data_IF_380250947116
#
_entry.id   IF_380250947116
#
_cell.length_a   1.000
_cell.length_b   1.000
_cell.length_c   1.000
_cell.angle_alpha   90.00
_cell.angle_beta   90.00
_cell.angle_gamma   90.00
#
_symmetry.space_group_name_H-M   'P 1'
#
loop_
_entity.id
_entity.type
_entity.pdbx_description
1 polymer ?
#
# COMPACT_ATOMS: atom_id res chain seq x y z
N UNK A 1 9.56 -13.38 -36.00
CA UNK A 1 9.51 -13.61 -34.85
C UNK A 1 11.37 -12.81 -33.78
N UNK A 2 10.42 -11.74 -32.69
CA UNK A 2 11.27 -11.39 -32.08
C UNK A 2 11.76 -12.53 -31.37
N UNK A 3 13.14 -12.09 -31.61
CA UNK A 3 14.30 -13.35 -30.89
C UNK A 3 13.79 -13.40 -29.20
N UNK A 4 13.60 -13.81 -28.21
CA UNK A 4 14.07 -13.72 -26.37
C UNK A 4 15.57 -13.40 -26.50
N UNK A 5 15.37 -12.25 -26.63
CA UNK A 5 17.35 -11.65 -26.61
C UNK A 5 17.37 -11.63 -25.18
N UNK A 6 16.80 -11.83 -24.08
CA UNK A 6 17.13 -11.69 -22.48
C UNK A 6 17.56 -13.49 -22.21
N UNK A 7 17.26 -14.11 -22.79
CA UNK A 7 18.09 -15.67 -21.87
C UNK A 7 19.06 -15.67 -22.30
N UNK A 8 19.49 -16.19 -21.36
CA UNK A 8 21.22 -16.37 -20.93
C UNK A 8 21.62 -14.82 -20.08
N UNK A 9 21.29 -13.94 -20.13
CA UNK A 9 21.49 -12.79 -19.85
C UNK A 9 22.27 -12.45 -18.39
N UNK A 10 23.15 -11.67 -18.42
CA UNK A 10 23.27 -11.87 -16.71
C UNK A 10 23.42 -10.96 -16.33
N UNK A 11 22.42 -10.43 -15.36
CA UNK A 11 21.98 -9.28 -14.46
C UNK A 11 22.21 -8.93 -12.82
N UNK A 12 22.28 -8.12 -12.17
CA UNK A 12 22.30 -8.27 -10.67
C UNK A 12 20.80 -8.13 -10.12
N UNK A 13 20.57 -8.68 -9.01
CA UNK A 13 19.10 -8.86 -8.26
C UNK A 13 19.54 -8.63 -6.57
N UNK A 14 18.79 -8.33 -6.00
CA UNK A 14 19.17 -8.90 -4.68
C UNK A 14 18.19 -9.52 -4.28
N UNK A 15 18.88 -10.68 -3.81
CA UNK A 15 18.12 -12.06 -3.28
C UNK A 15 18.15 -12.60 -1.90
N UNK A 16 17.21 -12.95 -1.53
CA UNK A 16 17.03 -13.97 -0.21
C UNK A 16 17.23 -15.24 -0.38
N UNK A 17 18.49 -15.57 -0.10
CA UNK A 17 19.01 -16.62 -0.21
C UNK A 17 18.62 -18.35 0.48
N UNK A 18 18.40 -17.59 1.64
CA UNK A 18 18.34 -18.39 2.98
C UNK A 18 17.01 -18.16 3.93
N UNK A 19 16.31 -18.24 4.93
CA UNK A 19 15.29 -18.13 6.18
C UNK A 19 16.37 -17.32 6.48
N UNK A 20 17.50 -17.46 6.85
CA UNK A 20 18.15 -16.64 7.88
C UNK A 20 18.93 -15.53 7.62
N UNK A 21 19.59 -15.33 6.16
CA UNK A 21 20.47 -14.21 5.59
C UNK A 21 19.44 -13.45 5.24
N UNK A 22 20.51 -11.96 5.47
CA UNK A 22 20.46 -10.59 5.21
C UNK A 22 20.29 -10.52 3.43
N UNK A 23 19.08 -10.53 2.70
CA UNK A 23 19.10 -10.14 1.33
C UNK A 23 20.79 -9.52 0.96
N UNK A 24 21.29 -9.70 -0.23
CA UNK A 24 22.71 -9.65 -0.77
C UNK A 24 22.37 -9.66 -2.42
N UNK A 25 23.34 -8.36 -2.61
CA UNK A 25 23.06 -8.43 -4.65
C UNK A 25 24.12 -9.20 -5.33
N UNK A 26 23.13 -10.24 -6.02
CA UNK A 26 24.21 -11.69 -6.34
C UNK A 26 23.52 -11.53 -8.51
N UNK A 27 24.66 -11.73 -8.84
CA UNK A 27 24.54 -12.03 -10.02
C UNK A 27 23.63 -13.41 -10.39
N UNK A 28 23.24 -13.15 -11.47
CA UNK A 28 21.91 -14.46 -11.77
C UNK A 28 21.52 -14.17 -13.29
N UNK A 29 21.34 -15.29 -13.53
CA UNK A 29 21.43 -15.57 -15.34
C UNK A 29 19.59 -15.83 -15.61
N UNK A 30 19.15 -14.89 -16.73
CA UNK A 30 17.57 -15.22 -16.77
C UNK A 30 17.60 -15.92 -17.91
N UNK A 31 16.57 -16.70 -17.51
CA UNK A 31 15.82 -17.75 -18.41
C UNK A 31 14.79 -17.15 -19.75
N UNK A 32 14.89 -17.87 -20.25
CA UNK A 32 14.09 -17.89 -21.80
C UNK A 32 12.38 -17.36 -21.15
N UNK A 33 11.76 -16.32 -21.55
CA UNK A 33 10.95 -16.01 -21.20
C UNK A 33 10.06 -17.14 -21.63
N UNK A 34 8.62 -16.98 -21.07
CA UNK A 34 7.46 -18.43 -21.48
C UNK A 34 6.36 -17.96 -21.04
N UNK A 35 5.15 -18.17 -21.59
CA UNK A 35 4.18 -17.80 -21.87
C UNK A 35 3.94 -16.47 -22.08
N UNK A 36 3.37 -15.32 -20.69
CA UNK A 36 2.81 -14.27 -20.97
C UNK A 36 3.57 -13.70 -19.97
N UNK A 37 4.88 -13.77 -20.01
CA UNK A 37 6.47 -13.30 -19.21
C UNK A 37 6.70 -12.20 -19.63
N UNK A 38 7.31 -11.21 -19.28
CA UNK A 38 7.66 -10.02 -19.91
C UNK A 38 8.70 -9.37 -18.83
N UNK A 39 10.03 -9.34 -19.52
CA UNK A 39 10.86 -8.65 -19.16
C UNK A 39 11.20 -7.24 -19.25
N UNK A 40 11.39 -6.53 -18.14
CA UNK A 40 11.09 -4.90 -17.89
C UNK A 40 12.97 -4.48 -17.29
N UNK A 41 13.61 -3.33 -18.05
CA UNK A 41 14.84 -3.05 -17.51
C UNK A 41 14.16 -2.31 -15.93
N UNK A 42 14.50 -2.56 -15.41
CA UNK A 42 13.68 -1.75 -13.82
C UNK A 42 14.26 0.15 -14.33
N UNK A 43 13.94 0.56 -14.28
CA UNK A 43 14.73 2.34 -13.71
C UNK A 43 14.00 2.56 -12.23
N UNK A 44 12.80 2.68 -11.58
CA UNK A 44 13.08 2.74 -10.28
C UNK A 44 12.23 1.49 -9.46
N UNK A 45 12.07 1.10 -8.21
CA UNK A 45 11.09 0.71 -7.32
C UNK A 45 11.04 1.65 -6.16
N UNK A 46 9.48 0.71 -5.60
CA UNK A 46 10.01 1.96 -4.00
C UNK A 46 10.07 0.26 -2.87
N UNK A 47 10.19 0.87 -1.48
CA UNK A 47 10.48 0.08 -1.24
C UNK A 47 9.26 -0.03 -0.25
N UNK A 48 8.51 -1.56 0.17
CA UNK A 48 7.36 -1.27 0.93
C UNK A 48 7.05 -2.03 2.12
N UNK A 49 6.41 -1.09 3.12
CA UNK A 49 6.52 -1.68 4.63
C UNK A 49 6.45 -3.47 4.51
N UNK A 50 5.57 -4.03 3.86
CA UNK A 50 5.00 -4.99 3.61
C UNK A 50 6.18 -5.92 3.21
N UNK A 51 7.03 -5.68 2.60
CA UNK A 51 8.44 -6.34 2.09
C UNK A 51 9.49 -6.45 3.52
N UNK A 52 9.11 -5.56 4.30
CA UNK A 52 10.43 -5.20 5.65
C UNK A 52 10.65 -6.21 6.30
N UNK A 53 9.76 -7.57 6.69
CA UNK A 53 10.11 -8.78 7.46
C UNK A 53 10.75 -9.42 5.98
N UNK A 54 10.47 -9.93 5.05
CA UNK A 54 11.57 -10.53 3.86
C UNK A 54 12.36 -9.63 3.70
N UNK A 55 13.04 -8.65 4.00
CA UNK A 55 14.15 -8.06 3.79
C UNK A 55 15.13 -8.00 4.81
N UNK A 56 14.96 -7.58 6.38
CA UNK A 56 15.11 -7.34 7.32
C UNK A 56 14.71 -8.53 8.33
N UNK A 57 14.43 -9.44 8.43
CA UNK A 57 14.26 -10.47 9.28
C UNK A 57 14.53 -11.54 8.81
N UNK A 58 14.76 -12.76 9.47
CA UNK A 58 14.76 -14.41 9.35
C UNK A 58 13.53 -14.85 9.11
N UNK A 59 12.94 -15.78 8.29
CA UNK A 59 11.68 -16.26 8.04
C UNK A 59 11.28 -17.41 8.58
N UNK A 60 11.14 -17.69 9.49
CA UNK A 60 10.56 -19.14 10.31
C UNK A 60 9.71 -20.20 9.14
N UNK A 61 8.91 -19.10 8.20
CA UNK A 61 8.35 -19.89 7.46
C UNK A 61 8.02 -19.56 6.01
N UNK A 62 9.10 -18.98 5.74
CA UNK A 62 9.44 -18.78 4.05
C UNK A 62 9.67 -19.75 3.54
N UNK A 63 9.31 -20.54 1.99
CA UNK A 63 9.55 -21.67 1.76
C UNK A 63 11.57 -21.47 1.24
N UNK A 64 12.04 -22.53 1.23
CA UNK A 64 13.29 -22.70 0.42
C UNK A 64 13.97 -22.47 -0.69
N UNK A 65 12.99 -21.34 -1.29
CA UNK A 65 13.40 -20.82 -2.52
C UNK A 65 14.27 -19.53 -2.25
N UNK A 66 15.17 -19.35 -3.65
CA UNK A 66 15.76 -18.08 -3.41
C UNK A 66 14.73 -17.26 -4.40
N UNK A 67 14.91 -16.45 -3.62
CA UNK A 67 13.73 -15.29 -4.15
C UNK A 67 14.36 -13.57 -4.78
N UNK A 68 13.73 -13.12 -5.44
CA UNK A 68 14.06 -11.34 -5.22
C UNK A 68 13.60 -10.91 -4.37
N UNK A 69 14.18 -9.74 -3.55
CA UNK A 69 12.83 -9.32 -2.70
C UNK A 69 12.21 -7.77 -3.11
N UNK A 70 10.92 -7.44 -2.65
CA UNK A 70 10.69 -6.32 -2.49
C UNK A 70 9.48 -6.54 -3.73
N UNK A 71 8.48 -5.64 -4.28
CA UNK A 71 7.53 -5.90 -5.25
C UNK A 71 7.10 -4.39 -5.87
N UNK A 72 6.87 -4.88 -7.31
CA UNK A 72 6.44 -3.14 -8.11
C UNK A 72 7.93 -2.29 -8.40
N UNK A 73 7.46 -1.55 -9.42
CA UNK A 73 8.22 -0.86 -9.94
C UNK A 73 7.79 -0.27 -11.39
N UNK A 74 9.00 0.84 -11.79
CA UNK A 74 8.57 1.26 -13.51
C UNK A 74 9.99 0.60 -13.93
N UNK A 75 9.30 0.71 -15.59
CA UNK A 75 10.76 0.40 -16.49
C UNK A 75 10.30 0.49 -17.98
N UNK A 76 11.50 -0.11 -18.75
CA UNK A 76 11.21 -0.21 -20.22
C UNK A 76 11.23 -1.96 -20.30
N UNK A 77 10.00 -2.29 -21.03
CA UNK A 77 10.19 -3.50 -21.95
C UNK A 77 11.08 -3.75 -22.80
N UNK A 78 11.58 -4.74 -22.18
CA UNK A 78 12.87 -4.85 -23.31
C UNK A 78 12.74 -6.83 -24.17
N UNK A 79 12.17 -7.47 -23.21
CA UNK A 79 11.17 -9.00 -23.85
C UNK A 79 10.31 -8.86 -23.55
N UNK A 80 9.56 -10.09 -24.59
CA UNK A 80 7.87 -10.27 -24.26
C UNK A 80 8.11 -11.65 -24.70
N UNK A 81 7.41 -12.39 -23.73
CA UNK A 81 7.17 -13.69 -24.09
C UNK A 81 6.18 -14.42 -25.36
N UNK A 82 6.23 -15.50 -25.72
CA UNK A 82 4.93 -15.57 -27.17
C UNK A 82 3.72 -15.32 -26.51
N UNK A 83 3.07 -15.56 -25.84
CA UNK A 83 1.53 -15.18 -25.55
C UNK A 83 1.43 -13.45 -25.25
N UNK A 84 2.30 -12.89 -24.69
CA UNK A 84 1.76 -11.72 -24.53
C UNK A 84 0.98 -11.09 -25.67
N UNK A 85 0.12 -10.18 -25.31
CA UNK A 85 -0.54 -9.45 -25.83
C UNK A 85 -0.67 -7.94 -25.67
N UNK A 86 -0.58 -7.73 -24.38
CA UNK A 86 -0.89 -6.22 -24.06
C UNK A 86 0.14 -5.19 -23.36
N UNK A 87 1.52 -5.64 -23.94
CA UNK A 87 2.56 -4.61 -24.18
C UNK A 87 3.59 -4.86 -24.99
N UNK A 88 4.47 -4.02 -25.53
CA UNK A 88 5.69 -4.53 -26.35
C UNK A 88 6.70 -4.09 -26.16
N UNK A 89 7.85 -4.70 -26.65
CA UNK A 89 9.19 -3.91 -26.37
C UNK A 89 9.23 -2.64 -27.08
N UNK A 90 9.92 -1.75 -25.93
CA UNK A 90 9.92 -0.46 -25.91
C UNK A 90 9.22 0.12 -24.64
N UNK A 91 8.08 -0.70 -24.62
CA UNK A 91 6.65 -0.01 -23.63
C UNK A 91 7.24 0.61 -22.44
N UNK A 92 6.87 1.95 -21.51
CA UNK A 92 7.07 2.07 -20.36
C UNK A 92 6.16 1.51 -19.45
N UNK A 93 6.34 1.08 -18.77
CA UNK A 93 5.61 0.17 -17.63
C UNK A 93 5.56 0.39 -16.25
N UNK A 94 4.58 0.97 -15.63
CA UNK A 94 4.41 0.27 -14.51
C UNK A 94 4.03 -0.84 -13.93
N UNK A 95 4.91 -1.55 -13.29
CA UNK A 95 4.76 -2.85 -12.82
C UNK A 95 4.27 -3.09 -11.14
N UNK A 96 2.76 -2.94 -11.17
CA UNK A 96 1.71 -3.45 -9.89
C UNK A 96 2.64 -4.81 -9.46
N UNK A 97 2.20 -4.58 -7.74
CA UNK A 97 2.67 -6.29 -6.97
C UNK A 97 1.44 -7.22 -7.76
N UNK A 98 0.57 -6.38 -7.54
CA UNK A 98 -0.59 -7.86 -8.05
C UNK A 98 -1.26 -7.30 -9.51
N UNK A 99 -1.80 -8.19 -10.19
CA UNK A 99 -2.59 -8.51 -11.41
C UNK A 99 -3.59 -8.53 -11.79
N UNK A 100 -4.14 -8.46 -12.96
CA UNK A 100 -5.90 -9.19 -12.55
C UNK A 100 -5.74 -9.42 -13.91
N UNK A 101 -6.19 -11.05 -13.49
CA UNK A 101 -6.61 -12.15 -14.72
C UNK A 101 -7.47 -11.73 -15.61
N UNK A 102 -8.72 -10.83 -15.28
CA UNK A 102 -9.86 -10.41 -16.28
C UNK A 102 -10.96 -11.19 -16.44
N UNK A 103 -10.71 -12.74 -16.14
CA UNK A 103 -11.52 -14.22 -16.07
C UNK A 103 -11.78 -14.48 -14.80
N UNK A 104 -11.14 -14.52 -13.81
CA UNK A 104 -11.36 -15.06 -12.52
C UNK A 104 -12.77 -14.62 -12.13
N UNK A 105 -14.13 -15.48 -11.19
CA UNK A 105 -14.54 -14.87 -10.12
C UNK A 105 -15.02 -13.51 -10.03
N UNK A 106 -13.52 -13.21 -9.24
CA UNK A 106 -13.67 -12.00 -8.64
C UNK A 106 -13.88 -10.78 -10.00
N UNK A 107 -12.61 -11.52 -11.03
CA UNK A 107 -12.90 -10.54 -12.02
C UNK A 107 -14.02 -10.17 -13.02
N UNK A 108 -14.56 -10.82 -12.68
CA UNK A 108 -15.83 -11.12 -13.44
C UNK A 108 -17.13 -9.73 -12.76
N UNK A 109 -17.14 -10.43 -11.26
CA UNK A 109 -17.60 -9.02 -10.33
C UNK A 109 -16.95 -7.87 -10.60
N UNK A 110 -15.95 -7.12 -11.11
CA UNK A 110 -15.59 -6.52 -10.30
C UNK A 110 -14.50 -5.96 -10.10
N UNK A 111 -13.69 -7.45 -9.31
CA UNK A 111 -13.57 -7.40 -8.20
C UNK A 111 -11.91 -7.32 -8.62
N UNK A 112 -11.17 -6.84 -9.28
CA UNK A 112 -10.03 -7.03 -9.77
C UNK A 112 -8.83 -7.10 -8.97
N UNK A 113 -9.37 -6.29 -7.67
CA UNK A 113 -8.32 -6.14 -6.46
C UNK A 113 -8.03 -7.83 -5.70
N UNK A 114 -9.25 -8.27 -5.79
CA UNK A 114 -8.96 -9.90 -5.23
C UNK A 114 -8.89 -10.66 -6.33
N UNK A 115 -8.50 -10.59 -7.32
CA UNK A 115 -8.29 -11.98 -8.17
C UNK A 115 -7.32 -12.66 -8.03
N UNK A 116 -7.84 -14.02 -7.80
CA UNK A 116 -7.64 -15.07 -7.73
C UNK A 116 -6.14 -15.63 -8.23
N UNK A 117 -5.93 -15.02 -9.46
CA UNK A 117 -4.78 -15.25 -9.74
C UNK A 117 -3.75 -13.99 -10.12
N UNK A 118 -4.19 -13.15 -9.06
CA UNK A 118 -3.35 -11.88 -9.09
C UNK A 118 -1.64 -11.93 -9.68
N UNK A 119 -1.02 -13.37 -9.06
CA UNK A 119 0.34 -13.52 -9.85
C UNK A 119 0.37 -13.78 -10.78
N UNK A 120 -0.15 -14.09 -11.38
CA UNK A 120 -0.30 -14.32 -12.97
C UNK A 120 -0.19 -16.09 -12.94
N UNK A 121 -0.22 -16.53 -12.37
CA UNK A 121 -0.14 -18.43 -12.12
C UNK A 121 0.62 -18.85 -11.19
N UNK A 122 0.35 -19.99 -11.37
CA UNK A 122 2.12 -21.06 -10.36
C UNK A 122 3.53 -20.47 -10.07
N UNK A 123 4.34 -20.15 -9.30
CA UNK A 123 5.53 -19.00 -9.10
C UNK A 123 6.10 -19.81 -10.67
N UNK A 124 7.16 -19.54 -11.50
CA UNK A 124 7.75 -20.04 -12.15
C UNK A 124 9.42 -19.27 -12.01
N UNK A 125 10.12 -20.56 -11.95
CA UNK A 125 11.49 -19.52 -11.90
C UNK A 125 11.86 -18.82 -13.32
N UNK A 126 12.14 -17.67 -12.93
CA UNK A 126 12.46 -16.64 -13.93
C UNK A 126 14.46 -16.13 -14.50
N UNK A 127 15.19 -16.90 -13.12
CA UNK A 127 16.48 -16.92 -13.56
C UNK A 127 16.88 -17.95 -12.38
N UNK A 128 19.00 -17.82 -13.26
CA UNK A 128 19.06 -19.17 -12.15
C UNK A 128 20.45 -18.35 -11.56
N UNK A 129 20.57 -18.62 -10.65
CA UNK A 129 21.62 -18.36 -9.58
C UNK A 129 22.80 -18.87 -10.14
N UNK A 130 24.35 -18.36 -9.74
CA UNK A 130 25.41 -18.89 -10.55
C UNK A 130 25.73 -20.16 -10.38
N UNK A 131 25.19 -20.96 -8.81
CA UNK A 131 25.38 -22.34 -8.50
C UNK A 131 24.26 -23.38 -9.09
N UNK A 132 23.32 -22.43 -10.12
CA UNK A 132 22.08 -23.57 -10.70
C UNK A 132 20.95 -23.46 -10.02
N UNK A 133 20.95 -22.63 -8.65
CA UNK A 133 19.37 -22.57 -8.17
C UNK A 133 18.84 -21.74 -8.74
N UNK A 134 17.42 -22.24 -9.11
CA UNK A 134 16.46 -21.61 -9.29
C UNK A 134 15.95 -20.29 -8.56
N UNK A 135 15.57 -19.23 -9.26
CA UNK A 135 15.46 -17.39 -8.49
C UNK A 135 13.85 -17.28 -8.95
N UNK A 136 13.19 -16.92 -8.27
CA UNK A 136 11.75 -16.56 -8.30
C UNK A 136 11.79 -15.03 -8.32
N UNK A 137 11.55 -14.42 -9.23
CA UNK A 137 11.27 -12.81 -9.19
C UNK A 137 10.13 -12.03 -9.09
N UNK A 138 8.93 -12.57 -8.94
CA UNK A 138 7.22 -12.60 -7.78
C UNK A 138 6.97 -11.11 -9.16
N UNK A 139 7.26 -10.34 -8.38
CA UNK A 139 7.05 -8.79 -9.09
C UNK A 139 7.81 -7.69 -8.19
N UNK A 140 8.93 -7.89 -7.92
CA UNK A 140 10.24 -7.53 -7.58
C UNK A 140 10.96 -6.52 -8.87
N UNK A 141 11.17 -5.41 -8.00
CA UNK A 141 12.22 -4.08 -8.93
C UNK A 141 13.24 -4.30 -8.12
N UNK A 142 13.68 -4.97 -7.41
CA UNK A 142 14.77 -4.79 -7.03
C UNK A 142 15.91 -5.91 -7.61
N UNK A 143 15.89 -5.73 -9.19
CA UNK A 143 16.55 -6.31 -9.49
C UNK A 143 17.04 -5.76 -11.06
N UNK A 144 17.90 -5.36 -12.09
CA UNK A 144 18.49 -4.40 -13.32
C UNK A 144 17.04 -4.68 -14.49
N UNK A 145 17.03 -6.28 -14.28
CA UNK A 145 15.48 -6.75 -15.05
C UNK A 145 14.66 -7.39 -14.18
N UNK A 146 13.29 -6.85 -14.00
CA UNK A 146 12.33 -7.68 -13.57
C UNK A 146 11.74 -8.63 -14.37
N UNK A 147 11.45 -9.79 -14.31
CA UNK A 147 10.48 -10.83 -15.13
C UNK A 147 9.07 -10.91 -14.54
N UNK A 148 8.20 -10.66 -15.24
CA UNK A 148 7.24 -10.70 -14.29
C UNK A 148 5.49 -11.22 -15.71
N UNK A 149 4.46 -10.93 -14.87
CA UNK A 149 3.44 -11.74 -16.23
C UNK A 149 2.67 -10.38 -16.72
N UNK A 150 1.90 -10.50 -17.62
CA UNK A 150 1.91 -8.96 -18.45
C UNK A 150 0.93 -8.51 -17.41
N UNK A 151 -0.29 -9.04 -16.91
CA UNK A 151 -1.41 -8.66 -16.19
C UNK A 151 -0.65 -7.41 -14.98
N UNK A 152 0.66 -7.76 -14.83
CA UNK A 152 1.12 -6.35 -13.84
C UNK A 152 1.34 -5.48 -14.73
N UNK A 153 1.68 -5.44 -15.87
CA UNK A 153 2.18 -4.67 -16.64
C UNK A 153 1.14 -3.55 -16.79
N UNK A 154 1.64 -2.42 -16.76
CA UNK A 154 0.56 -0.80 -17.02
C UNK A 154 1.22 0.14 -17.69
N UNK A 155 1.15 -0.45 -19.40
CA UNK A 155 1.77 0.67 -19.74
C UNK A 155 1.18 2.30 -19.81
N UNK A 156 2.37 3.01 -19.88
CA UNK A 156 2.06 4.86 -19.18
C UNK A 156 2.83 5.67 -20.44
N UNK A 157 2.41 6.21 -21.13
CA UNK A 157 3.10 7.22 -22.01
C UNK A 157 3.01 8.75 -21.41
N UNK A 158 4.11 8.60 -20.53
CA UNK A 158 4.22 10.33 -19.87
C UNK A 158 5.50 10.23 -19.76
N UNK A 159 5.81 11.61 -19.80
CA UNK A 159 7.55 12.42 -19.38
C UNK A 159 7.65 12.61 -17.63
N UNK A 160 6.43 11.67 -17.06
CA UNK A 160 7.01 11.98 -15.15
C UNK A 160 7.82 11.08 -14.86
N UNK A 161 8.80 11.31 -13.95
CA UNK A 161 10.09 10.36 -13.35
C UNK A 161 9.66 8.99 -13.41
N UNK A 162 10.34 8.26 -13.53
CA UNK A 162 10.19 6.96 -13.19
C UNK A 162 10.40 6.77 -11.89
N UNK A 163 10.84 7.36 -10.93
CA UNK A 163 10.81 7.58 -9.35
C UNK A 163 9.37 8.09 -8.79
N UNK A 164 9.20 9.20 -9.49
CA UNK A 164 7.53 9.52 -8.78
C UNK A 164 6.15 7.72 -9.39
N UNK A 165 6.76 7.43 -10.48
CA UNK A 165 5.84 6.73 -10.89
C UNK A 165 5.73 5.54 -10.38
N UNK A 166 6.97 5.58 -9.49
CA UNK A 166 7.43 4.03 -8.43
C UNK A 166 5.83 3.70 -7.44
N UNK A 167 5.94 5.17 -7.37
CA UNK A 167 4.59 5.06 -6.52
C UNK A 167 3.63 4.59 -6.32
N UNK A 168 2.76 4.90 -7.75
CA UNK A 168 1.85 3.73 -8.30
C UNK A 168 2.01 2.31 -8.66
N UNK A 169 3.02 1.86 -8.30
CA UNK A 169 3.50 0.04 -8.07
C UNK A 169 2.40 -0.40 -7.37
N UNK A 170 2.86 0.65 -5.93
CA UNK A 170 1.76 -0.58 -4.98
C UNK A 170 1.52 0.78 -3.59
N UNK A 171 2.03 1.42 -2.92
CA UNK A 171 1.56 2.31 -1.83
C UNK A 171 0.86 3.29 -2.63
N UNK A 172 1.26 3.90 -3.33
CA UNK A 172 0.32 5.06 -3.93
C UNK A 172 -1.36 5.16 -4.77
N UNK A 173 -1.11 3.71 -5.20
CA UNK A 173 -2.00 3.36 -5.82
C UNK A 173 -3.29 2.60 -4.69
N UNK A 174 -2.48 1.59 -3.97
CA UNK A 174 -3.35 1.42 -2.74
C UNK A 174 -3.77 2.71 -1.78
N UNK A 175 -3.32 3.44 -1.93
CA UNK A 175 -4.10 4.50 -0.70
C UNK A 175 -4.93 5.59 -1.76
N UNK A 176 -4.87 5.86 -2.61
CA UNK A 176 -5.79 6.38 -3.87
C UNK A 176 -6.89 5.33 -3.93
N UNK A 177 -6.61 4.19 -3.93
CA UNK A 177 -7.49 3.23 -4.20
C UNK A 177 -8.54 3.01 -3.07
N UNK A 178 -8.38 3.30 -1.87
CA UNK A 178 -8.92 2.96 -0.51
C UNK A 178 -9.91 4.01 -0.34
N UNK A 179 -8.96 5.85 -1.34
CA UNK A 179 -10.27 6.82 -1.19
C UNK A 179 -11.27 6.78 -1.93
N UNK A 180 -10.84 6.80 -3.58
CA UNK A 180 -11.53 6.45 -4.51
C UNK A 180 -12.41 5.43 -5.03
N UNK A 181 -11.93 4.35 -4.33
CA UNK A 181 -12.52 3.01 -4.94
C UNK A 181 -13.72 2.38 -3.90
N UNK A 182 -12.74 2.14 -3.03
CA UNK A 182 -13.53 1.76 -1.29
C UNK A 182 -14.22 2.64 -0.97
N UNK A 183 -13.72 3.74 -0.32
CA UNK A 183 -14.98 4.64 0.11
C UNK A 183 -15.44 5.48 -0.86
N UNK A 184 -17.02 5.52 -0.88
CA UNK A 184 -17.43 6.12 -1.70
C UNK A 184 -17.38 7.22 -1.34
N UNK A 185 -16.22 8.07 -1.06
CA UNK A 185 -16.42 9.75 -0.93
C UNK A 185 -17.01 10.24 -1.85
N UNK A 186 -17.98 11.40 -1.85
CA UNK A 186 -18.31 12.60 -2.08
C UNK A 186 -18.03 13.72 -1.71
N UNK A 187 -18.62 14.99 -2.74
CA UNK A 187 -18.31 16.05 -2.67
C UNK A 187 -19.31 16.33 -1.46
N UNK A 188 -19.03 17.05 -0.14
CA UNK A 188 -19.26 17.06 1.46
C UNK A 188 -18.82 16.55 2.18
N UNK A 189 -18.46 15.09 1.89
CA UNK A 189 -18.34 14.10 2.98
C UNK A 189 -17.28 14.57 4.08
N UNK A 190 -17.01 14.00 4.96
CA UNK A 190 -16.24 13.93 6.12
C UNK A 190 -15.28 12.56 6.40
N UNK A 191 -13.96 12.96 5.97
CA UNK A 191 -12.93 11.77 6.05
C UNK A 191 -12.60 11.84 7.05
N UNK A 192 -11.53 11.04 7.98
CA UNK A 192 -10.81 10.56 9.10
C UNK A 192 -9.51 9.43 7.90
N UNK A 193 -8.56 9.89 8.57
CA UNK A 193 -7.53 9.04 7.90
C UNK A 193 -6.56 8.90 9.33
N UNK A 194 -6.23 7.31 9.53
CA UNK A 194 -5.07 7.09 10.03
C UNK A 194 -3.68 6.75 9.77
N UNK A 195 -3.21 6.96 10.01
CA UNK A 195 -1.68 7.02 9.16
C UNK A 195 -1.28 7.67 8.21
N UNK A 196 -0.11 8.53 8.20
CA UNK A 196 0.38 9.28 7.26
C UNK A 196 1.78 8.70 6.76
N UNK A 197 1.71 7.41 6.33
CA UNK A 197 3.02 6.48 5.71
C UNK A 197 2.57 7.16 4.13
N UNK A 198 2.96 6.51 3.60
CA UNK A 198 2.87 6.74 1.59
C UNK A 198 1.28 6.30 1.32
N UNK A 199 0.62 5.46 1.73
CA UNK A 199 -1.05 4.75 1.66
C UNK A 199 -1.60 6.08 2.27
N UNK A 200 -1.74 6.20 3.45
CA UNK A 200 -2.30 7.20 3.85
C UNK A 200 -2.33 8.76 3.10
N UNK A 201 -0.78 9.33 2.56
CA UNK A 201 -1.24 10.44 2.48
C UNK A 201 -1.31 10.48 0.95
N UNK A 202 -0.88 8.90 0.29
CA UNK A 202 -2.41 9.05 -1.35
C UNK A 202 -3.51 8.95 -0.59
N UNK A 203 -3.92 8.43 0.51
CA UNK A 203 -5.85 8.38 0.30
C UNK A 203 -6.14 9.75 0.67
N UNK A 204 -5.26 10.52 1.63
CA UNK A 204 -5.24 12.16 2.00
C UNK A 204 -5.95 13.21 0.45
N UNK A 205 -4.73 12.68 -0.50
CA UNK A 205 -4.60 13.41 -2.00
C UNK A 205 -6.43 12.64 -2.46
N UNK A 206 -6.52 11.55 -2.49
CA UNK A 206 -7.64 10.64 -3.17
C UNK A 206 -8.83 11.21 -2.64
N UNK A 207 -9.06 11.49 -1.14
CA UNK A 207 -10.37 11.94 -0.22
C UNK A 207 -10.88 13.50 -1.12
N UNK A 208 -9.03 14.45 -1.25
CA UNK A 208 -9.36 16.11 -2.18
C UNK A 208 -9.82 15.62 -3.31
N UNK A 209 -9.37 14.62 -3.96
CA UNK A 209 -9.39 14.89 -5.53
C UNK A 209 -11.37 14.56 -5.83
N UNK A 210 -11.96 13.54 -4.96
CA UNK A 210 -13.03 13.33 -4.81
C UNK A 210 -14.13 14.37 -4.20
N UNK A 211 -13.25 15.65 -3.51
CA UNK A 211 -14.30 16.51 -3.27
C UNK A 211 -14.80 16.56 -1.65
N UNK A 212 -13.54 15.90 -0.60
CA UNK A 212 -14.39 15.60 0.71
C UNK A 212 -14.34 17.07 1.02
N UNK A 213 -15.38 17.54 1.59
CA UNK A 213 -16.13 18.84 2.49
C UNK A 213 -14.76 18.84 3.74
N UNK A 214 -14.11 17.78 4.68
CA UNK A 214 -12.77 18.05 5.55
C UNK A 214 -12.45 16.72 5.57
N UNK A 215 -11.18 16.47 5.38
CA UNK A 215 -9.46 15.72 5.63
C UNK A 215 -9.04 15.79 7.00
N UNK A 216 -9.52 14.75 7.83
CA UNK A 216 -8.57 14.83 9.12
C UNK A 216 -7.30 13.78 9.44
N UNK A 217 -6.28 14.47 9.32
CA UNK A 217 -5.10 13.22 9.42
C UNK A 217 -4.70 13.28 10.62
N UNK A 218 -5.15 11.49 11.07
CA UNK A 218 -3.95 11.23 12.73
C UNK A 218 -2.99 10.44 12.33
N UNK A 219 -1.61 11.11 12.82
CA UNK A 219 -0.55 10.72 12.92
C UNK A 219 0.89 11.31 14.06
N UNK A 220 1.15 10.11 14.47
CA UNK A 220 2.10 10.91 15.52
C UNK A 220 3.32 11.16 14.98
N UNK A 221 3.80 11.29 13.74
CA UNK A 221 5.27 11.75 13.30
C UNK A 221 4.88 13.29 13.13
N UNK A 222 5.76 14.39 13.37
CA UNK A 222 5.47 15.72 13.29
C UNK A 222 5.34 15.90 12.00
N UNK A 223 6.21 15.73 11.13
CA UNK A 223 6.75 16.13 9.64
C UNK A 223 5.78 15.05 8.92
N UNK A 224 5.20 14.26 9.07
CA UNK A 224 4.32 13.83 8.37
C UNK A 224 2.89 14.34 8.07
N UNK A 225 2.76 14.71 9.54
CA UNK A 225 1.39 15.99 9.76
C UNK A 225 1.30 17.17 9.13
N UNK A 226 2.53 17.64 9.22
CA UNK A 226 2.77 18.71 8.01
C UNK A 226 2.70 18.58 6.40
N UNK A 227 3.25 17.11 6.05
CA UNK A 227 3.39 16.60 5.29
C UNK A 227 1.49 16.60 4.42
N UNK A 228 0.55 16.25 5.24
CA UNK A 228 -0.66 15.77 5.24
C UNK A 228 -1.26 17.07 4.84
N UNK A 229 -1.08 18.44 5.83
CA UNK A 229 -1.38 19.37 5.49
C UNK A 229 -1.54 19.68 4.54
N UNK A 230 -0.20 20.15 3.47
CA UNK A 230 0.78 20.08 2.41
C UNK A 230 -0.26 19.10 0.98
N UNK A 231 -0.75 18.06 1.32
CA UNK A 231 -1.05 17.11 0.78
C UNK A 231 -2.64 17.76 0.53
N UNK A 232 -3.23 18.14 1.24
CA UNK A 232 -4.66 18.26 1.27
C UNK A 232 -5.51 17.96 2.48
N UNK A 233 -4.57 17.65 3.95
CA UNK A 233 -5.68 17.52 4.82
C UNK A 233 -6.18 18.86 5.35
N UNK A 234 -7.22 18.95 5.82
CA UNK A 234 -7.49 19.88 6.34
C UNK A 234 -6.89 20.25 7.61
N UNK A 235 -7.19 19.33 9.00
CA UNK A 235 -6.56 19.16 9.70
C UNK A 235 -5.33 17.87 10.51
N UNK A 236 -4.60 18.11 11.85
CA UNK A 236 -3.63 16.65 11.84
C UNK A 236 -4.01 16.86 13.40
N UNK A 237 -4.01 15.85 13.60
CA UNK A 237 -3.98 14.99 15.08
C UNK A 237 -2.85 13.95 15.62
N UNK A 238 -2.47 14.92 16.54
CA UNK A 238 -1.20 13.35 17.58
C UNK A 238 -1.89 12.46 18.11
N UNK A 239 -1.87 11.47 17.79
CA UNK A 239 -2.92 10.90 19.00
C UNK A 239 -1.94 10.58 20.22
N UNK A 240 -0.43 10.73 20.59
CA UNK A 240 -0.12 10.96 21.58
C UNK A 240 -0.70 11.68 22.15
N UNK A 241 -0.98 12.81 22.28
CA UNK A 241 -1.81 13.86 23.02
C UNK A 241 -3.25 13.25 23.69
N UNK A 242 -3.84 11.87 23.04
CA UNK A 242 -5.06 11.22 23.71
C UNK A 242 -5.45 10.18 23.94
N UNK A 243 -4.17 9.84 24.74
CA UNK A 243 -4.43 8.30 25.42
C UNK A 243 -4.86 7.63 26.08
N UNK A 244 -5.96 8.42 26.57
CA UNK A 244 -7.07 7.65 27.71
C UNK A 244 -8.27 6.84 26.76
N UNK A 245 -8.32 5.34 27.08
CA UNK A 245 -9.34 4.70 26.72
C UNK A 245 -9.49 4.13 27.76
N UNK A 246 -10.82 3.96 27.79
CA UNK A 246 -11.38 3.05 29.40
C UNK A 246 -12.57 2.14 28.89
N UNK A 247 -12.58 0.55 28.81
CA UNK A 247 -14.04 -0.20 28.03
C UNK A 247 -15.07 0.30 29.42
N UNK A 248 -16.41 0.52 28.36
CA UNK A 248 -17.42 1.21 28.93
C UNK A 248 -18.48 -0.73 29.30
N UNK A 249 -18.89 -0.21 30.55
CA UNK A 249 -19.29 -1.30 31.04
C UNK A 249 -20.85 -0.84 31.03
N UNK A 250 -21.72 -2.18 30.67
CA UNK A 250 -23.09 -1.76 30.31
C UNK A 250 -23.22 -0.81 29.26
N UNK A 251 -23.02 -1.57 28.16
CA UNK A 251 -23.34 -1.20 26.65
C UNK A 251 -24.66 -0.48 26.64
N UNK A 252 -25.13 0.79 26.24
CA UNK A 252 -26.38 0.38 25.98
C UNK A 252 -26.94 1.02 24.26
N UNK A 253 -27.30 0.08 23.29
CA UNK A 253 -27.61 0.26 22.14
C UNK A 253 -26.78 0.02 20.85
N UNK A 254 -27.13 0.25 19.44
CA UNK A 254 -26.34 0.46 18.83
C UNK A 254 -25.23 1.17 18.35
N UNK A 255 -25.34 2.48 18.97
CA UNK A 255 -24.65 3.08 18.32
C UNK A 255 -23.46 4.05 19.39
N UNK A 256 -23.67 2.88 20.98
CA UNK A 256 -23.39 3.45 21.63
C UNK A 256 -21.51 3.33 22.01
N UNK A 257 -20.96 3.76 22.84
CA UNK A 257 -19.42 3.78 22.87
C UNK A 257 -18.99 2.31 23.71
N UNK A 258 -18.28 1.80 23.30
CA UNK A 258 -17.89 0.22 23.87
C UNK A 258 -16.31 0.51 24.36
N UNK A 259 -15.67 2.25 24.68
CA UNK A 259 -14.74 2.55 24.89
C UNK A 259 -15.12 4.08 25.07
N UNK A 260 -14.82 4.85 26.24
CA UNK A 260 -14.12 6.11 26.58
C UNK A 260 -12.86 6.38 25.51
N UNK A 261 -12.57 6.86 24.36
CA UNK A 261 -11.69 6.96 24.22
C UNK A 261 -11.02 8.86 23.87
N UNK A 262 -10.31 9.46 24.27
CA UNK A 262 -10.44 10.90 24.12
C UNK A 262 -10.07 11.00 22.55
N UNK A 263 -9.07 10.23 21.61
CA UNK A 263 -9.22 10.39 20.51
C UNK A 263 -10.02 10.04 19.76
N UNK A 264 -11.30 9.65 19.44
CA UNK A 264 -12.20 9.39 18.91
C UNK A 264 -13.59 10.25 19.67
N UNK A 265 -13.06 10.86 20.95
CA UNK A 265 -14.39 12.33 21.01
C UNK A 265 -13.41 13.10 20.71
N UNK A 266 -12.11 13.49 20.24
CA UNK A 266 -11.88 14.29 19.99
C UNK A 266 -12.08 14.38 18.08
N UNK A 267 -11.86 13.46 17.57
CA UNK A 267 -12.17 13.78 16.18
C UNK A 267 -13.72 13.52 15.62
N UNK A 268 -14.60 13.36 16.85
CA UNK A 268 -16.08 13.79 16.50
C UNK A 268 -16.25 15.09 16.85
N UNK A 269 -15.45 15.72 17.67
CA UNK A 269 -15.80 17.26 18.05
C UNK A 269 -15.18 17.90 16.19
N UNK A 270 -14.35 17.27 15.97
CA UNK A 270 -14.11 17.53 15.12
C UNK A 270 -14.89 17.93 13.67
N UNK A 271 -15.61 16.71 13.75
CA UNK A 271 -16.24 16.64 12.81
C UNK A 271 -17.70 17.22 12.80
N UNK A 272 -18.56 17.07 14.26
CA UNK A 272 -19.55 17.85 14.46
C UNK A 272 -19.82 19.37 14.09
N UNK A 273 -18.92 20.21 13.77
CA UNK A 273 -18.89 21.52 13.85
C UNK A 273 -19.19 21.48 12.03
N UNK A 274 -19.54 20.68 11.26
CA UNK A 274 -19.46 20.44 10.40
C UNK A 274 -21.77 19.64 9.79
N UNK A 275 -21.57 18.89 10.39
CA UNK A 275 -22.63 18.10 10.40
C UNK A 275 -24.53 18.04 11.29
N UNK A 276 -24.09 18.90 12.71
CA UNK A 276 -24.88 19.10 13.34
C UNK A 276 -26.16 20.32 13.11
N UNK A 277 -26.40 20.00 12.20
CA UNK A 277 -27.35 21.73 11.26
C UNK A 277 -28.72 20.94 11.21
N UNK A 278 -29.14 20.01 10.92
CA UNK A 278 -30.66 19.34 10.62
C UNK A 278 -31.12 18.44 11.13
N UNK A 279 -31.20 17.36 11.98
CA UNK A 279 -31.61 16.21 12.27
C UNK A 279 -32.32 16.57 13.83
N UNK A 280 -33.30 16.81 14.22
CA UNK A 280 -34.23 16.77 15.31
C UNK A 280 -34.24 15.02 15.76
N UNK A 281 -33.69 14.70 16.61
CA UNK A 281 -33.49 13.61 17.36
C UNK A 281 -31.70 13.15 17.29
N UNK A 282 -30.87 13.51 17.30
CA UNK A 282 -30.05 13.08 16.87
C UNK A 282 -28.90 13.04 15.75
N UNK A 283 -27.94 14.16 15.43
CA UNK A 283 -27.08 14.04 14.66
C UNK A 283 -26.17 12.74 14.30
N UNK A 284 -25.72 13.04 12.99
CA UNK A 284 -24.81 12.14 12.79
C UNK A 284 -23.54 11.77 13.61
N UNK A 285 -22.94 10.74 14.43
CA UNK A 285 -21.90 11.01 15.23
C UNK A 285 -21.09 10.35 14.49
N UNK A 286 -19.94 11.32 14.07
CA UNK A 286 -19.11 10.94 13.26
C UNK A 286 -18.83 11.09 11.91
N UNK A 287 -17.41 10.97 11.43
CA UNK A 287 -17.56 10.90 9.43
C UNK A 287 -17.91 9.94 9.09
N UNK A 288 -18.19 10.21 8.07
CA UNK A 288 -18.31 9.61 6.51
C UNK A 288 -17.59 8.35 6.17
N UNK A 289 -16.45 8.69 6.16
CA UNK A 289 -15.54 7.89 6.22
C UNK A 289 -14.45 7.80 6.94
N UNK A 290 -14.44 6.35 7.16
CA UNK A 290 -12.92 6.20 8.25
C UNK A 290 -11.48 5.69 7.50
N UNK A 291 -10.67 5.65 6.94
CA UNK A 291 -9.46 5.21 6.37
C UNK A 291 -8.63 4.45 7.31
N UNK A 292 -8.45 3.83 7.32
CA UNK A 292 -7.34 2.86 7.71
C UNK A 292 -6.15 2.90 7.29
N UNK A 293 -5.01 3.45 7.23
CA UNK A 293 -3.41 3.13 6.92
C UNK A 293 -2.21 3.33 7.54
N UNK A 294 -2.63 3.02 9.02
CA UNK A 294 -1.24 3.07 10.47
C UNK A 294 -0.63 1.97 10.09
N UNK A 295 -1.57 1.00 10.20
CA UNK A 295 -0.96 -0.76 10.46
C UNK A 295 -1.11 -1.04 11.82
N UNK A 296 -0.39 -2.28 11.70
CA UNK A 296 0.43 -2.91 12.91
C UNK A 296 1.56 -2.75 12.65
N UNK A 297 2.62 -3.18 14.11
CA UNK A 297 4.33 -3.52 13.92
C UNK A 297 4.38 -4.07 14.36
N UNK A 298 3.74 -5.90 13.65
CA UNK A 298 4.15 -7.09 13.75
C UNK A 298 6.22 -7.36 14.33
N UNK A 299 7.01 -6.52 13.71
CA UNK A 299 8.05 -6.46 13.83
C UNK A 299 8.41 -5.51 14.64
N UNK A 300 8.11 -4.55 15.57
CA UNK A 300 8.50 -3.64 16.46
C UNK A 300 9.18 -4.40 17.91
N UNK A 301 8.97 -5.72 17.78
CA UNK A 301 9.74 -6.62 19.05
C UNK A 301 11.52 -6.81 18.62
N UNK A 302 11.55 -6.89 16.98
CA UNK A 302 12.78 -7.94 16.72
C UNK A 302 13.98 -6.35 15.81
N UNK A 303 13.07 -5.20 15.65
CA UNK A 303 13.83 -4.36 14.93
C UNK A 303 13.93 -3.20 15.68
N UNK A 304 14.83 -2.50 16.01
CA UNK A 304 15.41 -1.21 17.14
C UNK A 304 14.95 -0.08 16.14
N UNK A 305 13.52 0.25 16.60
CA UNK A 305 13.04 1.58 15.78
C UNK A 305 13.84 2.88 16.68
N UNK A 306 14.72 3.77 16.37
CA UNK A 306 14.90 5.48 16.75
C UNK A 306 13.17 5.50 16.53
N UNK A 307 13.07 6.27 17.67
CA UNK A 307 11.74 7.02 17.97
C UNK A 307 11.19 8.09 17.21
N UNK A 308 10.65 7.19 16.05
CA UNK A 308 10.29 8.10 15.20
C UNK A 308 8.65 8.05 15.49
N UNK A 309 8.12 8.11 16.29
CA UNK A 309 6.92 8.26 16.76
C UNK A 309 6.12 6.67 16.45
N UNK A 310 5.51 5.97 17.37
CA UNK A 310 4.59 4.50 17.23
C UNK A 310 3.09 4.99 16.78
N UNK A 311 2.71 6.05 17.59
CA UNK A 311 1.57 6.01 18.40
C UNK A 311 1.58 5.54 19.58
N UNK A 312 0.64 5.47 20.17
CA UNK A 312 0.09 5.52 21.84
C UNK A 312 0.21 3.24 21.99
N UNK A 313 -0.34 3.19 20.03
CA UNK A 313 -0.12 1.51 20.55
C UNK A 313 0.39 0.64 18.79
N UNK A 314 1.58 0.33 19.06
CA UNK A 314 2.45 0.25 18.23
C UNK A 314 1.92 -1.40 17.28
N UNK A 315 1.09 -1.66 17.87
CA UNK A 315 0.09 -3.30 17.52
C UNK A 315 -0.84 -2.94 16.30
N UNK A 316 -1.57 -2.00 16.51
CA UNK A 316 -2.41 -1.52 15.97
C UNK A 316 -3.65 -1.87 16.11
N UNK A 317 -3.82 -2.73 17.11
CA UNK A 317 -5.06 -2.97 17.25
C UNK A 317 -6.05 -2.39 18.01
N UNK A 318 -5.91 -0.93 18.13
CA UNK A 318 -6.74 0.05 19.37
C UNK A 318 -6.58 1.13 17.90
N UNK A 319 -5.86 0.88 16.95
CA UNK A 319 -6.39 1.83 15.51
C UNK A 319 -7.60 0.89 14.97
N UNK A 320 -7.72 0.04 14.60
CA UNK A 320 -8.98 -0.62 14.06
C UNK A 320 -10.38 -0.61 14.98
N UNK A 321 -10.17 -0.98 16.38
CA UNK A 321 -11.15 -0.42 17.35
C UNK A 321 -11.56 0.80 17.24
N UNK A 322 -10.90 1.83 17.38
CA UNK A 322 -11.02 3.30 17.35
C UNK A 322 -11.92 3.31 15.95
N UNK A 323 -10.88 3.21 14.81
CA UNK A 323 -11.98 3.50 12.93
C UNK A 323 -12.77 2.71 13.56
N UNK A 324 -13.46 2.23 13.65
CA UNK A 324 -15.06 1.03 14.09
C UNK A 324 -15.57 2.29 14.74
N UNK A 325 -15.39 2.65 15.92
CA UNK A 325 -16.31 3.51 16.73
C UNK A 325 -16.64 4.64 15.96
N UNK A 326 -15.15 5.24 15.76
CA UNK A 326 -14.96 6.66 15.07
C UNK A 326 -16.03 6.63 14.20
N UNK A 327 -16.28 5.53 13.29
CA UNK A 327 -16.97 5.58 11.75
C UNK A 327 -18.75 6.01 12.31
N UNK A 328 -19.71 6.79 11.78
CA UNK A 328 -20.74 7.17 11.99
C UNK A 328 -21.73 5.97 11.40
N UNK A 329 -23.22 5.60 11.74
CA UNK A 329 -23.73 5.04 11.18
C UNK A 329 -23.77 5.39 10.03
N UNK A 330 -24.40 4.30 9.38
CA UNK A 330 -24.21 4.31 7.62
C UNK A 330 -23.20 4.69 6.98
N UNK A 331 -21.92 4.82 7.55
CA UNK A 331 -20.87 5.49 7.62
C UNK A 331 -19.76 4.00 7.18
N UNK A 332 -18.54 4.05 6.32
CA UNK A 332 -17.89 2.90 5.81
C UNK A 332 -16.76 3.46 6.23
N UNK A 333 -15.88 2.47 7.00
CA UNK A 333 -14.02 2.47 7.41
C UNK A 333 -13.57 0.98 6.16
N UNK A 334 -12.61 1.91 5.76
CA UNK A 334 -11.76 0.81 4.65
C UNK A 334 -10.31 0.53 5.54
N UNK A 335 -10.00 -0.38 5.75
CA UNK A 335 -8.34 -0.55 5.54
C UNK A 335 -7.93 -1.34 4.97
N UNK A 336 -6.38 -1.33 4.69
CA UNK A 336 -5.45 -2.27 3.59
C UNK A 336 -4.32 -2.11 3.96
N UNK A 337 -4.13 -1.97 5.36
CA UNK A 337 -2.99 -2.21 6.60
C UNK A 337 -2.33 -3.55 6.65
N UNK A 338 -1.09 -3.77 7.48
CA UNK A 338 -0.43 -4.84 7.24
C UNK A 338 -0.15 -4.86 8.31
N UNK A 339 0.56 -6.50 8.99
CA UNK A 339 1.88 -5.77 10.37
C UNK A 339 1.08 -6.52 11.37
N UNK A 340 -0.40 -6.96 11.17
CA UNK A 340 -0.85 -6.98 12.47
C UNK A 340 -0.39 -8.34 13.62
N UNK A 341 0.17 -8.64 14.52
CA UNK A 341 0.30 -9.71 15.01
C UNK A 341 -1.10 -10.90 14.60
N UNK A 342 -0.50 -12.15 14.21
CA UNK A 342 -1.17 -13.31 13.66
C UNK A 342 -2.38 -13.61 14.24
N UNK A 343 -2.39 -13.34 15.58
CA UNK A 343 -3.50 -14.33 16.41
C UNK A 343 -4.09 -12.87 17.07
N UNK A 344 -3.88 -11.66 16.64
CA UNK A 344 -4.71 -10.17 16.90
C UNK A 344 -6.01 -10.50 16.83
N UNK A 345 -6.19 -10.10 17.46
CA UNK A 345 -7.90 -10.29 17.28
C UNK A 345 -8.75 -8.54 17.66
N UNK A 346 -9.67 -8.32 16.67
CA UNK A 346 -10.69 -6.66 16.89
C UNK A 346 -12.03 -7.18 17.84
N UNK A 347 -12.63 -6.97 19.25
CA UNK A 347 -13.77 -7.29 19.62
C UNK A 347 -14.53 -5.65 19.27
N UNK A 348 -15.53 -6.13 18.46
CA UNK A 348 -17.00 -5.65 18.34
C UNK A 348 -17.94 -5.90 18.59
N UNK A 349 -18.84 -5.05 19.31
CA UNK A 349 -19.96 -5.27 20.14
C UNK A 349 -20.68 -6.21 19.10
N UNK A 350 -21.46 -7.44 19.55
CA UNK A 350 -22.32 -8.33 18.37
C UNK A 350 -23.43 -7.15 17.99
N UNK A 351 -24.13 -6.41 18.84
CA UNK A 351 -25.67 -5.49 18.13
C UNK A 351 -24.90 -4.28 17.31
N UNK A 352 -23.91 -4.02 17.43
CA UNK A 352 -22.87 -2.89 16.81
C UNK A 352 -22.68 -4.05 15.16
N UNK A 353 -22.54 -4.83 15.55
CA UNK A 353 -22.31 -5.73 14.08
C UNK A 353 -23.72 -5.86 13.29
N UNK A 354 -24.78 -6.62 14.00
CA UNK A 354 -25.80 -7.20 13.20
C UNK A 354 -26.65 -5.58 12.88
N UNK A 355 -26.75 -4.86 13.54
CA UNK A 355 -27.95 -3.39 13.48
C UNK A 355 -26.99 -1.83 13.39
N UNK A 356 -25.54 -2.08 13.56
CA UNK A 356 -25.31 -0.48 13.57
C UNK A 356 -25.47 0.06 11.76
N UNK A 357 -25.51 -1.01 11.06
CA UNK A 357 -25.78 -0.36 9.43
C UNK A 357 -24.19 0.23 8.80
N UNK A 358 -23.16 -0.17 10.02
CA UNK A 358 -21.49 0.57 9.10
C UNK A 358 -21.01 -0.95 8.45
N UNK A 359 -20.27 0.04 7.87
CA UNK A 359 -19.66 -0.90 6.18
C UNK A 359 -18.05 -1.09 6.26
N UNK A 360 -17.50 -2.02 6.73
CA UNK A 360 -16.17 -2.52 6.60
C UNK A 360 -15.80 -3.23 5.54
N UNK A 361 -14.62 -2.24 4.98
CA UNK A 361 -13.66 -3.04 3.68
C UNK A 361 -12.20 -3.29 4.16
N UNK A 362 -12.41 -4.64 4.20
CA UNK A 362 -10.74 -5.07 4.32
C UNK A 362 -10.23 -5.57 2.92
N UNK A 363 -8.66 -5.02 2.39
CA UNK A 363 -8.26 -6.12 1.33
C UNK A 363 -7.48 -5.30 1.07
N UNK A 364 -6.28 -6.01 -0.04
CA UNK A 364 -5.27 -5.31 -0.34
C UNK A 364 -5.85 -4.42 -1.92
N UNK A 365 -4.71 -3.58 -2.02
CA UNK A 365 -4.23 -2.54 -2.79
C UNK A 365 -6.05 -1.33 -3.21
N UNK A 366 -6.24 -1.18 -1.80
CA UNK A 366 -7.51 -0.02 -1.93
C UNK A 366 -8.58 0.03 -2.57
N UNK A 367 -8.89 -1.78 -3.39
CA UNK A 367 -9.77 -2.07 -4.48
C UNK A 367 -9.63 -1.55 -5.73
N UNK A 368 -8.46 -1.19 -6.24
CA UNK A 368 -8.23 -0.62 -7.62
C UNK A 368 -7.70 -1.53 -8.52
N UNK A 369 -8.23 -1.27 -9.62
CA UNK A 369 -7.67 -2.10 -11.07
C UNK A 369 -6.90 -1.33 -12.04
N UNK A 370 -5.33 -1.54 -11.31
CA UNK A 370 -4.11 -0.95 -12.24
C UNK A 370 -4.30 -0.53 -13.50
N UNK A 371 -4.55 -1.46 -14.23
CA UNK A 371 -4.75 -1.04 -15.69
C UNK A 371 -5.78 -0.03 -16.16
N UNK A 372 -7.41 -0.12 -15.22
CA UNK A 372 -8.25 1.18 -15.42
C UNK A 372 -7.76 2.32 -14.97
N UNK A 373 -6.94 2.49 -13.39
CA UNK A 373 -6.73 3.37 -12.88
C UNK A 373 -5.58 4.12 -13.05
N UNK A 374 -4.28 2.92 -13.55
CA UNK A 374 -2.81 3.22 -13.24
C UNK A 374 -2.37 4.76 -14.25
N UNK A 375 -3.69 4.52 -15.41
CA UNK A 375 -3.39 5.94 -16.46
C UNK A 375 -4.36 6.88 -16.26
N UNK A 376 -5.01 7.17 -15.37
CA UNK A 376 -6.00 8.40 -15.00
C UNK A 376 -4.86 8.82 -13.74
N UNK A 377 -4.67 7.91 -12.56
CA UNK A 377 -3.53 8.75 -11.84
C UNK A 377 -2.50 9.36 -12.89
N UNK A 378 -1.62 8.95 -13.35
CA UNK A 378 -0.69 9.10 -14.29
C UNK A 378 -1.03 10.94 -14.82
N UNK A 379 -2.89 10.98 -15.24
CA UNK A 379 -3.26 11.98 -15.94
C UNK A 379 -3.09 13.14 -14.87
N UNK A 380 -3.71 12.35 -13.52
CA UNK A 380 -3.71 13.48 -12.52
C UNK A 380 -2.15 14.53 -12.06
N UNK A 381 -1.21 13.13 -12.16
CA UNK A 381 0.39 14.17 -11.75
C UNK A 381 0.70 14.62 -12.83
N UNK A 382 0.43 14.11 -14.01
CA UNK A 382 0.90 15.63 -14.97
C UNK A 382 0.20 16.64 -15.21
N UNK A 383 -1.26 16.77 -14.52
CA UNK A 383 -2.23 17.76 -14.38
C UNK A 383 -1.78 18.89 -13.29
N UNK A 384 -0.89 18.10 -12.02
CA UNK A 384 -0.72 18.75 -11.18
C UNK A 384 -1.70 19.06 -9.87
N UNK A 385 -2.49 18.06 -10.10
CA UNK A 385 -3.55 17.39 -9.38
C UNK A 385 -3.01 16.43 -8.03
N UNK A 386 -2.31 15.41 -8.73
CA UNK A 386 -1.90 14.37 -7.74
C UNK A 386 -0.28 14.53 -7.52
N UNK A 387 0.63 14.57 -6.40
CA UNK A 387 1.53 15.22 -6.01
C UNK A 387 2.18 13.58 -5.30
N UNK A 388 2.47 12.81 -6.43
CA UNK A 388 3.43 11.40 -5.78
C UNK A 388 4.62 11.47 -5.72
N UNK A 389 5.58 12.94 -6.03
CA UNK A 389 7.07 13.28 -5.73
C UNK A 389 7.13 13.51 -4.75
N UNK A 390 6.29 14.27 -3.79
CA UNK A 390 6.52 14.40 -1.90
C UNK A 390 6.54 13.38 -1.59
N UNK A 391 5.85 12.19 -1.74
CA UNK A 391 5.92 10.86 -1.23
C UNK A 391 7.22 10.22 -1.11
N UNK A 392 8.26 9.97 -2.36
CA UNK A 392 9.17 9.78 -2.56
C UNK A 392 10.73 10.85 -1.77
N UNK A 393 11.02 9.93 -0.66
CA UNK A 393 12.16 10.93 -0.37
C UNK A 393 13.53 10.79 -0.22
N UNK A 394 13.88 10.07 -1.00
CA UNK A 394 15.31 9.59 -0.97
C UNK A 394 15.57 8.03 -2.21
N UNK A 395 16.33 8.34 -3.16
CA UNK A 395 16.58 7.37 -3.80
C UNK A 395 18.03 6.54 -3.49
N UNK A 396 18.02 5.32 -3.72
CA UNK A 396 19.22 4.34 -3.15
C UNK A 396 19.65 3.53 -4.58
N UNK A 397 21.01 3.46 -4.83
CA UNK A 397 21.36 2.75 -5.67
C UNK A 397 21.16 0.95 -5.30
N UNK A 398 20.69 -0.06 -6.56
CA UNK A 398 20.68 -1.18 -6.17
C UNK A 398 21.37 -2.03 -5.27
N UNK A 399 22.97 -1.92 -4.92
CA UNK A 399 23.49 -2.30 -3.68
C UNK A 399 22.95 -1.56 -2.50
N UNK A 400 22.17 -1.26 -2.77
CA UNK A 400 22.21 -0.15 -1.01
C UNK A 400 20.81 -0.86 -0.42
N UNK A 401 19.54 -1.41 -1.29
CA UNK A 401 18.10 -1.93 -1.13
C UNK A 401 18.07 -2.75 0.24
N UNK A 402 19.18 -2.81 0.63
CA UNK A 402 18.84 -2.99 2.44
C UNK A 402 19.03 -2.00 3.54
N UNK A 403 20.04 -1.25 3.14
CA UNK A 403 20.07 0.20 3.68
C UNK A 403 18.59 0.98 3.03
N UNK A 404 18.08 0.87 2.42
CA UNK A 404 16.96 1.77 1.74
C UNK A 404 15.73 1.08 2.71
N UNK A 405 15.79 -0.15 2.72
CA UNK A 405 14.73 -0.88 3.81
C UNK A 405 14.80 -0.17 5.32
N UNK A 406 16.16 -0.26 5.92
CA UNK A 406 15.79 0.12 6.84
C UNK A 406 16.16 1.56 7.20
N UNK A 407 16.24 2.52 6.21
CA UNK A 407 15.56 3.98 6.35
C UNK A 407 14.43 3.83 6.63
N UNK A 408 13.95 3.41 5.31
CA UNK A 408 12.36 3.47 5.29
C UNK A 408 11.66 3.19 6.84
N UNK A 409 11.89 1.91 7.12
CA UNK A 409 11.20 1.28 8.53
C UNK A 409 12.04 1.95 9.78
N UNK A 410 12.82 3.02 9.83
CA UNK A 410 13.43 3.54 10.94
C UNK A 410 11.85 5.17 10.34
N UNK A 411 11.11 5.12 10.19
CA UNK A 411 9.86 6.37 9.55
C UNK A 411 10.63 7.54 9.81
N UNK A 412 11.75 7.69 9.51
CA UNK A 412 12.91 9.16 9.10
C UNK A 412 12.26 9.64 8.28
N UNK A 413 11.66 9.14 7.13
CA UNK A 413 10.92 9.58 5.74
C UNK A 413 10.06 9.10 5.11
N UNK A 414 9.17 9.58 4.19
CA UNK A 414 7.67 9.07 4.16
C UNK A 414 7.70 7.50 3.29
N UNK A 415 8.90 7.20 2.23
CA UNK A 415 9.60 6.45 1.31
C UNK A 415 10.72 6.27 0.79
N UNK A 416 11.59 5.46 0.38
CA UNK A 416 12.84 5.40 -0.28
C UNK A 416 12.65 4.43 -1.39
N UNK A 417 13.12 4.77 -2.97
CA UNK A 417 13.24 3.94 -3.83
C UNK A 417 14.40 4.11 -4.49
N UNK A 418 14.25 2.76 -5.06
CA UNK A 418 15.61 2.25 -5.54
C UNK A 418 16.18 2.25 -6.89
N UNK A 419 17.22 2.86 -7.75
CA UNK A 419 17.18 2.80 -8.96
C UNK A 419 18.49 1.88 -9.63
N UNK A 420 17.61 0.64 -9.63
CA UNK A 420 18.32 -0.40 -10.02
C UNK A 420 19.57 0.41 -10.94
N UNK A 421 19.40 0.93 -12.48
CA UNK A 421 20.05 0.99 -13.65
C UNK A 421 20.14 2.62 -13.92
N UNK A 422 20.45 3.28 -12.31
CA UNK A 422 20.71 4.74 -12.36
C UNK A 422 21.40 4.95 -11.67
#
# INVERSE_FOLDING_TARGET
MLTNTQAGRRIRAVLKLDRVDIPSLQPITLRALTGRQVAVRTDAAQTCYSSVGQVLLPSATAPQTVSVVGHGGVGVVVAVGPQVVSTRVGDRVIVNFHGACGWCYSCLLARQDQCLNFSGGPPVPTADTTDGKPVFSGSSGMAEVMVVSQEKCVPVFTDVSSVELSMLACVGNSGLGLAMTRCPVQPGSDVVVFGCGPVGLSAVQGAKLKGAAQIIAVEPIAYRRELALKLGADAVVDPNQYTTRTPVQGFSGVNGDFFKDALVDRLREMCKQHTDRTFVGGGRVGPDHVIEAAGGDAYGGVITRPSAGTGPDPTGMTVLSQVWQLCSQVGTAVSCSIGYPPDAKVEIPANQWADGQKQFWGGTCGGTNPRRDGPRYVRLIETGRLNMKALASRTYPLADTVEAYRVAMNRTVVATIVTPNG
#
